data_IF_233507196233
#
_entry.id   IF_233507196233
#
_cell.length_a   1.000
_cell.length_b   1.000
_cell.length_c   1.000
_cell.angle_alpha   90.00
_cell.angle_beta   90.00
_cell.angle_gamma   90.00
#
_symmetry.space_group_name_H-M   'P 1'
#
loop_
_entity.id
_entity.type
_entity.pdbx_description
1 polymer ?
#
# COMPACT_ATOMS: atom_id res chain seq x y z
N UNK A 1 29.14 -14.80 15.98
CA UNK A 1 29.29 -15.41 14.44
C UNK A 1 27.91 -15.65 13.92
N UNK A 2 27.74 -16.96 14.46
CA UNK A 2 26.19 -17.28 14.20
C UNK A 2 25.04 -16.76 14.47
N UNK A 3 25.07 -15.76 15.19
CA UNK A 3 23.79 -14.88 15.75
C UNK A 3 23.54 -13.54 15.07
N UNK A 4 24.87 -13.40 14.38
CA UNK A 4 25.26 -12.27 14.07
C UNK A 4 24.71 -12.50 12.16
N UNK A 5 24.91 -13.53 11.77
CA UNK A 5 24.73 -14.05 10.14
C UNK A 5 23.58 -14.45 9.81
N UNK A 6 22.92 -15.27 10.75
CA UNK A 6 21.79 -15.89 10.69
C UNK A 6 20.21 -15.50 11.51
N UNK A 7 21.15 -14.95 13.05
CA UNK A 7 20.06 -14.29 13.44
C UNK A 7 19.49 -15.63 14.76
N UNK A 8 19.85 -16.81 14.52
CA UNK A 8 20.06 -18.16 15.32
C UNK A 8 20.70 -17.96 16.01
N UNK A 9 21.00 -19.08 17.20
CA UNK A 9 21.65 -19.44 18.33
C UNK A 9 22.71 -20.74 17.45
N UNK A 10 23.78 -20.91 17.45
CA UNK A 10 24.27 -22.63 17.23
C UNK A 10 23.87 -23.41 17.67
N UNK A 11 23.61 -24.74 17.14
CA UNK A 11 23.30 -26.24 17.67
C UNK A 11 24.32 -26.46 18.97
N UNK A 12 24.05 -27.28 19.69
CA UNK A 12 25.41 -28.00 20.70
C UNK A 12 26.15 -28.95 20.07
N UNK A 13 25.85 -29.51 18.83
CA UNK A 13 26.31 -30.22 17.50
C UNK A 13 27.40 -29.63 16.97
N UNK A 14 26.86 -28.54 16.47
CA UNK A 14 27.78 -27.32 15.79
C UNK A 14 28.96 -26.62 16.21
N UNK A 15 29.08 -26.34 17.60
CA UNK A 15 29.96 -26.19 18.72
C UNK A 15 30.80 -27.03 18.70
N UNK A 16 30.50 -27.95 19.16
CA UNK A 16 31.29 -29.54 19.39
C UNK A 16 31.93 -30.02 17.89
N UNK A 17 31.21 -29.90 16.68
CA UNK A 17 31.80 -30.10 15.55
C UNK A 17 33.28 -29.00 15.33
N UNK A 18 32.88 -28.04 15.16
CA UNK A 18 33.91 -26.48 15.02
C UNK A 18 34.93 -26.99 16.59
N UNK A 19 35.00 -27.03 17.33
CA UNK A 19 35.59 -27.19 18.56
C UNK A 19 37.02 -28.53 18.14
N UNK A 20 36.01 -29.28 17.54
CA UNK A 20 37.27 -30.59 17.38
C UNK A 20 37.98 -30.74 15.81
N UNK A 21 37.48 -29.64 15.04
CA UNK A 21 37.78 -29.13 14.00
C UNK A 21 39.09 -28.64 13.58
N UNK A 22 40.20 -29.60 13.45
CA UNK A 22 41.88 -28.76 13.83
C UNK A 22 42.45 -28.68 12.09
N UNK A 23 41.19 -28.20 11.47
CA UNK A 23 41.84 -27.94 10.36
C UNK A 23 42.31 -26.52 9.88
N UNK A 24 43.53 -25.84 8.95
CA UNK A 24 43.64 -24.74 9.40
C UNK A 24 42.98 -23.75 8.52
N UNK A 25 41.77 -24.28 7.91
CA UNK A 25 40.03 -23.04 7.21
C UNK A 25 38.97 -23.50 7.99
N UNK A 26 39.09 -24.44 9.29
CA UNK A 26 38.22 -24.25 9.91
C UNK A 26 37.01 -23.37 10.25
N UNK A 27 37.51 -22.06 10.65
CA UNK A 27 37.09 -20.90 10.72
C UNK A 27 35.94 -20.82 9.22
N UNK A 28 36.69 -20.52 8.12
CA UNK A 28 36.38 -20.34 7.23
C UNK A 28 35.44 -20.89 6.37
N UNK A 29 35.12 -22.16 6.74
CA UNK A 29 34.28 -23.06 6.49
C UNK A 29 32.94 -22.98 7.26
N UNK A 30 32.90 -22.64 8.50
CA UNK A 30 32.22 -22.30 9.20
C UNK A 30 31.20 -20.74 8.83
N UNK A 31 32.40 -20.24 8.60
CA UNK A 31 31.55 -19.03 7.59
C UNK A 31 30.89 -19.18 6.67
N UNK A 32 31.41 -19.92 5.29
CA UNK A 32 30.93 -20.32 4.03
C UNK A 32 29.29 -20.89 4.49
N UNK A 33 29.13 -21.86 5.68
CA UNK A 33 28.21 -22.78 5.83
C UNK A 33 27.20 -21.86 6.50
N UNK A 34 27.46 -20.67 7.44
CA UNK A 34 26.51 -19.51 7.66
C UNK A 34 26.12 -18.84 6.36
N UNK A 35 26.87 -18.15 5.37
CA UNK A 35 26.25 -17.44 4.56
C UNK A 35 25.57 -18.23 3.24
N UNK A 36 25.64 -19.49 3.27
CA UNK A 36 24.69 -20.52 2.73
C UNK A 36 23.93 -20.69 3.04
N UNK A 37 23.29 -20.15 4.21
CA UNK A 37 22.25 -20.89 5.59
C UNK A 37 21.44 -19.87 4.58
N UNK A 38 19.68 -20.28 4.13
CA UNK A 38 18.73 -19.63 3.85
C UNK A 38 18.82 -18.62 5.17
N UNK A 39 18.54 -18.73 6.34
CA UNK A 39 18.22 -17.60 7.74
C UNK A 39 19.78 -16.47 7.31
N UNK A 40 20.84 -16.73 6.84
CA UNK A 40 21.34 -15.37 6.18
C UNK A 40 20.95 -14.19 5.46
N UNK A 41 19.73 -14.76 4.66
CA UNK A 41 18.45 -13.46 3.70
C UNK A 41 17.74 -13.09 5.09
N UNK A 42 17.15 -13.75 5.39
CA UNK A 42 15.92 -13.40 6.71
C UNK A 42 16.50 -12.39 7.28
N UNK A 43 17.87 -13.05 8.08
CA UNK A 43 18.39 -12.17 9.13
C UNK A 43 18.93 -10.58 8.39
N UNK A 44 19.73 -10.66 7.43
CA UNK A 44 20.14 -9.69 6.20
C UNK A 44 18.90 -8.41 5.93
N UNK A 45 17.82 -9.34 5.08
CA UNK A 45 17.27 -8.67 4.92
C UNK A 45 16.09 -7.79 5.69
N UNK A 46 15.83 -8.12 6.58
CA UNK A 46 15.72 -7.29 7.77
C UNK A 46 15.92 -5.60 8.26
N UNK A 47 17.58 -5.95 8.09
CA UNK A 47 18.77 -4.40 7.76
C UNK A 47 17.63 -3.77 6.47
N UNK A 48 18.03 -4.26 5.54
CA UNK A 48 17.15 -3.43 3.97
C UNK A 48 15.80 -3.57 4.61
N UNK A 49 15.15 -4.31 4.91
CA UNK A 49 13.55 -3.85 4.79
C UNK A 49 13.67 -2.75 5.45
N UNK A 50 13.88 -2.45 6.89
CA UNK A 50 14.33 -1.16 7.92
C UNK A 50 14.47 -0.06 7.33
N UNK A 51 15.61 -0.21 6.27
CA UNK A 51 15.91 1.16 5.58
C UNK A 51 14.91 1.23 4.31
N UNK A 52 14.51 0.65 3.90
CA UNK A 52 13.72 1.16 3.02
C UNK A 52 12.14 1.29 3.54
N UNK A 53 11.85 1.02 4.71
CA UNK A 53 10.80 1.57 5.60
C UNK A 53 9.87 0.52 5.18
N UNK A 54 9.52 -0.36 5.01
CA UNK A 54 9.30 -1.41 4.79
C UNK A 54 7.73 -1.91 5.92
N UNK A 55 6.78 -1.98 5.44
CA UNK A 55 5.42 -2.17 6.52
C UNK A 55 4.36 -2.76 5.67
N UNK A 56 3.79 -3.95 6.05
CA UNK A 56 2.45 -4.69 4.99
C UNK A 56 0.98 -3.35 5.48
N UNK A 57 1.63 -2.68 5.89
CA UNK A 57 0.35 -1.15 6.02
C UNK A 57 0.44 -0.43 5.45
N UNK A 58 -0.15 0.86 5.01
CA UNK A 58 0.21 1.87 4.17
C UNK A 58 0.44 2.94 5.45
N UNK A 59 0.79 2.71 6.63
CA UNK A 59 1.18 3.41 7.61
C UNK A 59 1.16 4.86 7.21
N UNK A 60 -0.12 5.45 6.95
CA UNK A 60 -0.98 6.59 6.96
C UNK A 60 -2.05 6.43 8.08
N UNK A 61 -2.74 7.86 7.72
CA UNK A 61 -4.08 8.01 8.52
C UNK A 61 -5.08 6.63 8.33
N UNK A 62 -5.49 6.34 7.02
CA UNK A 62 -5.89 5.11 6.57
C UNK A 62 -5.33 4.09 6.72
N UNK A 63 -4.46 3.57 7.61
CA UNK A 63 -3.83 2.17 7.77
C UNK A 63 -4.49 1.18 7.19
N UNK A 64 -4.70 0.88 6.22
CA UNK A 64 -5.10 -0.61 6.01
C UNK A 64 -4.12 -1.53 5.64
N UNK A 65 -4.11 -2.73 5.31
CA UNK A 65 -3.36 -3.59 4.89
C UNK A 65 -3.14 -3.89 3.57
N UNK A 66 -1.54 -4.38 3.03
CA UNK A 66 -1.43 -4.16 1.50
C UNK A 66 -0.97 -5.71 1.88
N UNK A 67 -2.22 -6.51 1.22
CA UNK A 67 -2.07 -8.13 0.68
C UNK A 67 -1.08 -8.78 0.59
N UNK A 68 -0.44 -7.81 -0.81
CA UNK A 68 0.34 -8.55 -1.19
C UNK A 68 1.53 -7.87 -1.18
N UNK A 69 2.78 -7.05 -0.53
CA UNK A 69 3.66 -6.39 -0.16
C UNK A 69 4.27 -7.31 0.89
N UNK A 70 3.88 -8.60 0.94
CA UNK A 70 5.33 -9.69 2.14
C UNK A 70 5.82 -10.14 0.42
N UNK A 71 5.30 -10.11 -0.30
CA UNK A 71 6.53 -10.62 -1.93
C UNK A 71 7.45 -9.89 -2.60
N UNK A 72 7.43 -8.54 -2.08
CA UNK A 72 8.96 -7.53 -1.74
C UNK A 72 10.06 -8.01 -0.81
N UNK A 73 9.62 -8.61 0.22
CA UNK A 73 10.22 -8.91 1.70
C UNK A 73 10.95 -10.72 1.00
N UNK A 74 10.01 -11.01 0.47
CA UNK A 74 10.50 -12.30 0.12
C UNK A 74 11.77 -11.85 -1.17
N UNK A 75 11.44 -11.42 -2.49
CA UNK A 75 12.46 -11.10 -3.35
C UNK A 75 13.54 -10.24 -2.63
N UNK A 76 14.09 -9.64 -1.34
CA UNK A 76 14.77 -9.13 -0.93
C UNK A 76 15.22 -10.47 0.13
N UNK A 77 14.67 -11.01 0.24
CA UNK A 77 15.58 -12.57 1.01
C UNK A 77 16.16 -13.35 0.09
N UNK A 78 14.83 -13.72 -1.13
CA UNK A 78 15.77 -14.53 -1.85
C UNK A 78 17.27 -13.62 -2.82
N UNK A 79 16.93 -12.53 -2.76
CA UNK A 79 18.44 -11.69 -3.34
C UNK A 79 19.41 -11.52 -2.48
N UNK A 80 19.41 -11.86 -1.49
CA UNK A 80 20.66 -11.94 -0.08
C UNK A 80 20.99 -13.45 -0.41
N UNK A 81 20.08 -14.22 0.02
CA UNK A 81 20.42 -15.73 -0.38
C UNK A 81 20.98 -16.06 -1.83
N UNK A 82 20.69 -15.62 -2.70
CA UNK A 82 21.12 -16.11 -3.93
C UNK A 82 22.24 -15.22 -4.19
N UNK A 83 22.96 -14.24 -3.36
CA UNK A 83 24.24 -13.64 -3.69
C UNK A 83 24.14 -12.71 -4.93
N UNK A 84 22.93 -12.07 -5.44
CA UNK A 84 22.60 -11.41 -6.37
C UNK A 84 23.47 -10.38 -6.39
N UNK A 85 23.77 -9.61 -7.94
CA UNK A 85 25.17 -9.04 -7.76
C UNK A 85 23.93 -7.14 -7.21
N UNK A 86 24.99 -6.38 -6.19
CA UNK A 86 24.34 -5.28 -5.79
C UNK A 86 23.99 -4.24 -7.04
N UNK A 87 24.92 -3.68 -8.23
CA UNK A 87 24.38 -3.20 -9.16
C UNK A 87 22.75 -3.73 -9.81
N UNK A 88 22.91 -4.99 -9.97
CA UNK A 88 21.54 -5.47 -10.59
C UNK A 88 20.34 -5.41 -9.40
N UNK A 89 20.42 -5.65 -8.06
CA UNK A 89 19.57 -5.21 -7.12
C UNK A 89 18.83 -4.02 -7.18
N UNK A 90 20.18 -3.53 -7.30
CA UNK A 90 19.42 -1.95 -7.13
C UNK A 90 18.87 -1.31 -8.61
N UNK A 91 19.43 -2.29 -9.82
CA UNK A 91 18.50 -1.57 -10.90
C UNK A 91 16.81 -2.37 -11.39
N UNK A 92 16.91 -3.64 -10.45
CA UNK A 92 15.66 -4.26 -10.66
C UNK A 92 15.04 -3.26 -9.47
N UNK A 93 15.12 -2.40 -8.24
CA UNK A 93 14.45 -2.36 -7.55
C UNK A 93 13.73 -0.12 -8.16
N UNK A 94 15.04 -0.29 -8.77
CA UNK A 94 14.51 1.56 -9.28
C UNK A 94 13.74 1.53 -10.62
N UNK A 95 13.94 0.39 -11.56
CA UNK A 95 13.54 0.33 -12.79
C UNK A 95 12.82 -0.90 -13.39
N UNK A 96 12.78 -1.97 -12.70
CA UNK A 96 12.22 -3.29 -12.79
C UNK A 96 11.05 -3.39 -13.84
N UNK A 97 9.93 -2.82 -14.04
CA UNK A 97 8.92 -2.32 -14.60
C UNK A 97 9.62 -1.93 -16.25
N UNK A 98 10.50 -1.32 -16.01
CA UNK A 98 10.78 -0.26 -17.32
C UNK A 98 11.86 -1.19 -17.79
N UNK A 99 12.54 -2.35 -17.17
CA UNK A 99 13.16 -3.06 -17.82
C UNK A 99 12.49 -4.27 -18.24
N UNK A 100 11.82 -5.17 -17.68
CA UNK A 100 11.34 -6.08 -18.36
C UNK A 100 9.59 -6.03 -17.45
N UNK A 101 8.73 -5.39 -18.35
CA UNK A 101 7.29 -5.93 -16.97
C UNK A 101 6.89 -6.94 -17.75
N UNK A 102 7.11 -8.14 -18.17
CA UNK A 102 7.10 -9.33 -18.55
C UNK A 102 7.59 -10.18 -17.14
N UNK A 103 8.49 -10.09 -16.41
CA UNK A 103 9.17 -10.72 -15.17
C UNK A 103 8.48 -10.14 -14.01
N UNK A 104 7.92 -11.41 -13.59
CA UNK A 104 7.22 -11.32 -11.83
C UNK A 104 8.27 -10.60 -10.73
N UNK A 105 9.44 -10.99 -10.74
CA UNK A 105 10.50 -10.95 -9.82
C UNK A 105 10.85 -9.08 -10.27
N UNK A 106 10.39 -8.87 -10.95
CA UNK A 106 11.29 -7.22 -11.46
C UNK A 106 10.58 -6.90 -11.20
N UNK A 107 9.01 -6.71 -11.41
CA UNK A 107 7.66 -5.93 -10.97
C UNK A 107 7.90 -6.07 -9.28
N UNK A 108 8.05 -7.13 -8.69
CA UNK A 108 7.98 -7.28 -7.32
C UNK A 108 9.05 -6.21 -6.89
N UNK A 109 10.44 -6.60 -7.25
CA UNK A 109 11.10 -5.51 -6.89
C UNK A 109 11.21 -4.10 -6.96
N UNK A 110 10.02 -3.36 -7.72
CA UNK A 110 9.79 -1.83 -7.98
C UNK A 110 9.17 -1.51 -6.36
N UNK A 111 8.65 -2.64 -6.04
CA UNK A 111 8.21 -2.53 -4.46
C UNK A 111 8.60 -1.38 -3.21
N UNK A 112 10.70 -1.32 -3.85
CA UNK A 112 11.45 -0.37 -3.35
C UNK A 112 10.47 0.97 -3.26
N UNK A 113 10.56 1.39 -4.38
CA UNK A 113 9.63 2.62 -4.66
C UNK A 113 8.77 2.69 -3.53
N UNK A 114 7.37 2.12 -3.55
CA UNK A 114 6.53 2.50 -2.73
C UNK A 114 6.61 1.51 -1.36
N UNK A 115 7.34 1.34 -0.78
CA UNK A 115 7.42 0.47 0.47
C UNK A 115 7.22 1.55 1.91
N UNK A 116 7.24 3.13 1.29
CA UNK A 116 7.35 4.33 2.46
C UNK A 116 5.63 4.34 2.83
N UNK A 117 5.00 5.38 3.30
CA UNK A 117 3.45 5.40 3.69
C UNK A 117 2.67 5.60 1.94
N UNK A 118 1.48 5.54 2.34
CA UNK A 118 0.71 5.78 1.53
C UNK A 118 -0.83 6.70 1.43
N UNK A 119 -0.83 7.88 1.29
CA UNK A 119 -2.10 8.65 1.38
C UNK A 119 -3.21 8.05 0.97
N UNK A 120 -3.90 7.16 1.24
CA UNK A 120 -5.15 7.49 0.27
C UNK A 120 -6.41 8.00 0.61
N UNK A 121 -5.95 9.32 1.25
CA UNK A 121 -7.80 10.18 1.69
C UNK A 121 -7.90 10.34 0.62
N UNK A 122 -9.15 10.27 0.09
CA UNK A 122 -9.88 10.80 -1.17
C UNK A 122 -9.97 12.39 -0.88
N UNK A 123 -10.04 13.14 -1.83
CA UNK A 123 -10.78 14.43 -1.84
C UNK A 123 -10.92 15.35 -2.77
N UNK A 124 -12.21 15.87 -2.83
CA UNK A 124 -12.49 16.67 -3.74
C UNK A 124 -11.48 17.69 -4.38
N UNK A 125 -10.82 18.38 -3.32
CA UNK A 125 -10.44 19.05 -3.34
C UNK A 125 -8.68 19.28 -4.58
N UNK A 126 -8.60 19.99 -5.24
CA UNK A 126 -7.75 19.98 -6.38
C UNK A 126 -6.13 20.40 -6.14
N UNK A 127 -6.16 21.22 -4.87
CA UNK A 127 -4.85 21.26 -4.42
C UNK A 127 -4.46 20.41 -3.75
N UNK A 128 -5.53 19.76 -2.55
CA UNK A 128 -4.96 18.70 -1.73
C UNK A 128 -4.35 17.60 -2.58
N UNK A 129 -5.35 17.11 -4.13
CA UNK A 129 -4.70 16.26 -4.81
C UNK A 129 -3.37 16.68 -5.07
N UNK A 130 -2.76 18.04 -5.26
CA UNK A 130 -1.51 18.91 -6.11
C UNK A 130 -0.66 18.15 -4.74
N UNK A 131 -1.10 18.35 -3.55
CA UNK A 131 0.14 18.41 -2.42
C UNK A 131 0.54 17.17 -2.05
N UNK A 132 -0.97 15.78 -1.99
CA UNK A 132 -0.65 14.89 -2.29
C UNK A 132 0.39 14.32 -2.92
N UNK A 133 0.76 14.57 -4.10
CA UNK A 133 1.12 14.15 -5.11
C UNK A 133 2.74 14.47 -4.89
N UNK A 134 2.66 15.67 -4.78
CA UNK A 134 4.19 16.48 -4.43
C UNK A 134 4.68 15.47 -3.19
N UNK A 135 4.07 15.07 -2.50
CA UNK A 135 4.54 14.27 -0.91
C UNK A 135 4.54 12.92 -1.66
N UNK A 136 4.18 11.93 -2.08
CA UNK A 136 4.36 10.76 -3.26
C UNK A 136 6.10 11.04 -3.56
N UNK A 137 5.94 12.35 -4.73
CA UNK A 137 7.57 12.02 -5.00
C UNK A 137 8.40 12.42 -4.17
N UNK A 138 8.07 13.43 -2.91
CA UNK A 138 9.37 13.68 -2.09
C UNK A 138 9.53 12.10 -1.51
N UNK A 139 8.50 11.34 -1.34
CA UNK A 139 8.84 10.18 -0.34
C UNK A 139 9.99 9.38 -1.63
N UNK A 140 9.95 9.16 -2.82
CA UNK A 140 10.50 8.52 -4.05
C UNK A 140 11.83 8.83 -3.60
N UNK A 141 12.15 10.10 -3.88
CA UNK A 141 13.38 10.82 -3.55
C UNK A 141 13.84 10.48 -2.31
N UNK A 142 13.44 10.82 -1.22
CA UNK A 142 13.82 10.43 0.15
C UNK A 142 14.49 9.29 0.38
N UNK A 143 13.81 7.97 -0.27
CA UNK A 143 13.60 6.51 -0.13
C UNK A 143 14.98 6.50 -1.06
N UNK A 144 14.88 6.95 -1.89
CA UNK A 144 16.03 6.69 -3.06
C UNK A 144 17.36 7.25 -2.34
N UNK A 145 17.32 8.51 -2.09
CA UNK A 145 18.42 9.20 -1.79
C UNK A 145 19.21 9.05 -0.09
N UNK A 146 18.13 8.37 0.57
CA UNK A 146 18.90 8.40 1.95
C UNK A 146 19.17 6.41 2.17
N UNK A 147 19.02 5.50 0.98
CA UNK A 147 18.95 4.10 0.84
C UNK A 147 20.21 3.95 0.10
N UNK A 148 20.23 4.39 -0.71
CA UNK A 148 21.27 4.20 -2.38
C UNK A 148 22.26 4.78 -1.85
N UNK A 149 22.33 6.50 -1.53
CA UNK A 149 23.42 7.17 -1.40
C UNK A 149 24.19 7.85 -0.15
N UNK A 150 23.15 7.58 0.89
CA UNK A 150 23.03 7.77 2.55
C UNK A 150 23.13 9.09 2.57
N UNK A 151 22.52 10.16 1.86
CA UNK A 151 22.23 11.54 1.79
C UNK A 151 20.67 11.95 1.48
N UNK A 152 20.69 13.12 2.48
CA UNK A 152 19.34 13.66 3.05
C UNK A 152 19.20 14.61 1.69
N UNK A 153 18.86 14.16 0.73
CA UNK A 153 18.53 14.91 -0.76
C UNK A 153 17.13 16.05 -0.67
N UNK A 154 16.68 15.31 0.31
CA UNK A 154 14.94 15.94 0.62
C UNK A 154 14.78 16.94 1.37
N UNK A 155 15.86 17.54 2.15
CA UNK A 155 15.92 18.99 2.85
C UNK A 155 16.06 19.94 1.51
N UNK A 156 16.82 19.67 0.49
CA UNK A 156 16.61 20.50 -1.00
C UNK A 156 15.10 20.85 -1.32
N UNK A 157 14.13 20.30 -0.81
CA UNK A 157 13.29 21.03 -1.22
C UNK A 157 12.54 22.24 -0.96
N UNK A 158 13.19 22.54 0.20
CA UNK A 158 12.88 23.86 0.59
C UNK A 158 13.55 25.01 0.31
N UNK A 159 15.12 24.48 0.37
CA UNK A 159 16.02 25.41 0.78
C UNK A 159 17.74 24.45 0.27
N UNK A 160 18.77 24.88 0.09
CA UNK A 160 19.99 24.11 -0.46
C UNK A 160 19.96 23.25 0.72
N UNK A 161 20.63 22.27 0.97
CA UNK A 161 21.05 21.51 2.10
C UNK A 161 22.28 22.25 2.70
N UNK A 162 21.79 21.57 4.10
CA UNK A 162 22.50 22.37 5.01
C UNK A 162 24.28 22.40 5.11
N UNK A 163 24.38 20.78 5.15
CA UNK A 163 25.95 20.76 4.85
C UNK A 163 26.48 20.33 3.48
N UNK A 164 25.87 19.18 2.85
CA UNK A 164 26.08 19.08 1.66
C UNK A 164 25.58 19.50 0.24
N UNK A 165 26.66 19.76 -0.51
CA UNK A 165 26.97 20.47 -1.69
C UNK A 165 25.20 19.86 -2.85
N UNK A 166 24.04 19.81 -2.07
CA UNK A 166 23.17 19.72 -2.96
C UNK A 166 21.75 20.92 -2.84
N UNK A 167 22.32 21.60 -4.27
CA UNK A 167 21.35 22.91 -3.94
C UNK A 167 19.88 22.28 -4.69
N UNK A 168 19.05 23.10 -3.59
CA UNK A 168 17.33 22.94 -4.37
C UNK A 168 17.09 22.26 -5.88
N UNK A 169 17.76 23.00 -6.64
CA UNK A 169 17.63 22.81 -8.21
C UNK A 169 17.83 21.29 -8.45
N UNK A 170 18.54 20.45 -7.83
CA UNK A 170 19.09 19.14 -7.80
C UNK A 170 18.37 18.11 -6.98
N UNK A 171 17.90 18.40 -6.27
CA UNK A 171 16.60 18.15 -5.41
C UNK A 171 14.77 17.93 -6.43
N UNK A 172 15.26 18.91 -7.24
CA UNK A 172 13.91 19.09 -8.06
C UNK A 172 14.32 18.24 -9.58
N UNK A 173 15.19 18.31 -9.82
CA UNK A 173 16.12 17.49 -10.99
C UNK A 173 15.70 16.25 -10.53
N UNK A 174 15.99 15.52 -9.48
CA UNK A 174 15.38 14.22 -9.35
C UNK A 174 14.10 13.95 -8.91
N UNK A 175 13.25 14.81 -8.16
CA UNK A 175 12.19 15.23 -8.50
C UNK A 175 11.22 14.46 -9.52
N UNK A 176 12.00 15.38 -10.77
CA UNK A 176 11.68 15.51 -11.64
C UNK A 176 11.29 13.73 -12.79
N UNK A 177 12.66 13.29 -12.17
CA UNK A 177 13.02 11.76 -12.57
C UNK A 177 11.43 11.39 -12.00
N UNK A 178 10.56 11.02 -10.69
CA UNK A 178 9.96 9.96 -10.37
C UNK A 178 8.46 11.03 -10.66
N UNK A 179 8.95 11.96 -11.17
CA UNK A 179 7.18 12.52 -11.68
C UNK A 179 6.47 11.86 -12.60
N UNK A 180 6.86 10.91 -13.16
CA UNK A 180 6.08 9.81 -14.11
C UNK A 180 5.37 8.63 -13.43
N UNK A 181 6.15 8.78 -12.16
CA UNK A 181 5.76 7.22 -11.23
C UNK A 181 4.47 7.41 -10.95
N UNK A 182 3.39 6.12 -11.06
CA UNK A 182 2.08 5.81 -10.42
C UNK A 182 1.80 5.00 -9.80
N UNK A 183 1.91 4.98 -8.40
CA UNK A 183 2.16 3.74 -7.38
C UNK A 183 0.34 3.45 -7.98
N UNK A 184 0.30 1.82 -8.46
CA UNK A 184 -0.77 0.95 -8.26
C UNK A 184 -0.57 -0.42 -8.15
N UNK A 185 -1.64 -0.93 -7.69
CA UNK A 185 -1.54 -2.82 -7.94
C UNK A 185 -1.53 -3.22 -8.67
N UNK A 186 -0.60 -4.05 -9.13
CA UNK A 186 0.01 -4.79 -10.47
C UNK A 186 -0.24 -6.47 -10.05
N UNK A 187 -0.68 -7.20 -11.00
CA UNK A 187 -1.07 -8.41 -11.03
C UNK A 187 0.31 -8.92 -11.23
N UNK A 188 1.07 -9.66 -10.53
CA UNK A 188 3.21 -10.18 -10.51
C UNK A 188 2.15 -11.89 -10.70
N UNK A 189 2.15 -12.07 -12.00
CA UNK A 189 2.12 -13.72 -12.46
C UNK A 189 2.80 -13.53 -13.82
N UNK A 190 3.48 -14.78 -14.09
CA UNK A 190 3.92 -15.00 -15.01
C UNK A 190 3.07 -15.22 -16.50
N UNK A 191 3.77 -15.11 -17.72
CA UNK A 191 2.72 -15.46 -19.08
C UNK A 191 1.72 -16.59 -18.74
N UNK A 192 2.41 -17.84 -18.10
CA UNK A 192 1.52 -18.85 -18.04
C UNK A 192 0.54 -19.10 -17.39
N UNK A 193 1.11 -18.63 -15.98
CA UNK A 193 0.52 -18.73 -14.96
C UNK A 193 -1.34 -17.52 -14.85
N UNK A 194 -0.94 -16.16 -16.12
CA UNK A 194 -2.16 -15.74 -16.56
C UNK A 194 -2.87 -16.44 -17.13
N UNK A 195 -2.24 -17.27 -18.10
CA UNK A 195 -3.29 -18.22 -19.39
C UNK A 195 -3.87 -18.66 -18.16
N UNK A 196 -3.17 -20.17 -17.49
CA UNK A 196 -3.75 -20.81 -16.57
C UNK A 196 -5.09 -20.62 -15.96
N UNK A 197 -4.81 -18.98 -15.47
CA UNK A 197 -5.74 -18.24 -14.60
C UNK A 197 -6.60 -17.96 -15.40
N UNK A 198 -6.83 -17.69 -16.74
CA UNK A 198 -7.67 -17.05 -17.38
C UNK A 198 -8.72 -17.99 -17.78
N UNK A 199 -8.23 -19.21 -18.10
CA UNK A 199 -8.74 -20.53 -18.93
C UNK A 199 -9.55 -21.19 -17.43
N UNK A 200 -8.91 -20.78 -16.48
CA UNK A 200 -9.56 -21.28 -15.34
C UNK A 200 -10.63 -20.48 -15.04
N UNK A 201 -11.01 -18.95 -15.05
CA UNK A 201 -11.67 -18.27 -15.01
C UNK A 201 -12.99 -18.46 -15.86
N UNK A 202 -12.40 -18.67 -17.53
CA UNK A 202 -13.59 -19.13 -18.69
C UNK A 202 -14.34 -20.17 -18.29
N UNK A 203 -13.68 -21.43 -17.81
CA UNK A 203 -14.49 -22.51 -17.14
C UNK A 203 -15.23 -22.07 -15.85
N UNK A 204 -15.21 -21.15 -14.94
CA UNK A 204 -15.93 -21.39 -14.51
C UNK A 204 -17.01 -19.79 -14.43
N UNK A 205 -16.98 -19.54 -15.47
CA UNK A 205 -17.71 -17.89 -15.95
C UNK A 205 -18.72 -18.29 -17.43
N UNK A 206 -18.69 -19.99 -17.64
CA UNK A 206 -19.39 -20.43 -18.73
C UNK A 206 -20.75 -20.26 -18.34
N UNK A 207 -21.97 -19.54 -18.91
CA UNK A 207 -22.82 -19.13 -18.74
C UNK A 207 -23.79 -20.70 -18.16
N UNK A 208 -24.00 -20.75 -16.84
CA UNK A 208 -25.04 -21.81 -16.30
C UNK A 208 -24.21 -22.71 -15.13
N UNK A 209 -22.84 -22.34 -15.22
CA UNK A 209 -21.94 -23.15 -14.16
C UNK A 209 -21.44 -22.32 -12.92
N UNK A 210 -21.91 -20.65 -12.69
CA UNK A 210 -21.15 -19.94 -11.84
C UNK A 210 -22.44 -20.32 -10.56
N UNK A 211 -22.06 -20.77 -9.71
CA UNK A 211 -22.68 -20.66 -8.35
C UNK A 211 -23.70 -19.31 -7.77
N UNK A 212 -22.99 -18.24 -8.60
CA UNK A 212 -23.74 -16.59 -8.44
C UNK A 212 -24.57 -16.54 -9.63
N UNK A 213 -25.11 -16.82 -10.58
CA UNK A 213 -25.54 -16.69 -11.39
C UNK A 213 -26.98 -16.91 -10.97
N UNK A 214 -27.44 -17.86 -10.31
CA UNK A 214 -28.56 -18.76 -10.06
C UNK A 214 -29.08 -17.97 -9.34
N UNK A 215 -28.33 -17.41 -7.95
CA UNK A 215 -29.20 -16.25 -6.60
C UNK A 215 -28.94 -15.03 -7.65
N UNK A 216 -28.61 -14.45 -8.02
CA UNK A 216 -28.30 -13.40 -9.09
C UNK A 216 -30.09 -13.19 -9.93
N UNK A 217 -29.80 -13.90 -10.76
CA UNK A 217 -31.12 -14.29 -11.34
C UNK A 217 -32.39 -13.85 -10.77
N UNK A 218 -32.50 -14.79 -9.77
CA UNK A 218 -33.65 -14.99 -8.38
C UNK A 218 -33.50 -13.81 -7.94
N UNK A 219 -32.14 -12.94 -7.41
CA UNK A 219 -32.76 -11.79 -6.71
C UNK A 219 -32.93 -10.31 -7.69
N UNK A 220 -32.30 -10.66 -8.87
CA UNK A 220 -32.80 -9.64 -9.77
C UNK A 220 -33.93 -8.92 -9.75
N UNK A 221 -35.40 -9.53 -10.03
CA UNK A 221 -36.62 -9.50 -9.44
C UNK A 221 -37.49 -8.53 -8.79
N UNK A 222 -36.58 -9.46 -7.77
CA UNK A 222 -36.91 -8.69 -5.94
C UNK A 222 -36.63 -7.68 -5.73
N UNK A 223 -35.21 -7.31 -6.40
CA UNK A 223 -34.46 -5.92 -6.19
C UNK A 223 -34.78 -5.22 -6.62
N UNK A 224 -35.25 -5.66 -7.70
CA UNK A 224 -35.94 -3.97 -9.05
C UNK A 224 -37.17 -3.83 -7.98
N UNK A 225 -38.31 -5.07 -7.55
CA UNK A 225 -39.50 -4.90 -6.67
C UNK A 225 -39.18 -4.03 -5.71
N UNK A 226 -38.29 -4.22 -5.02
CA UNK A 226 -38.09 -3.52 -3.69
C UNK A 226 -37.23 -1.51 -4.29
N UNK A 227 -36.39 -1.54 -5.02
CA UNK A 227 -35.94 -0.51 -5.71
C UNK A 227 -37.59 -0.09 -6.26
N UNK A 228 -38.25 -0.06 -7.04
CA UNK A 228 -39.46 0.39 -7.03
C UNK A 228 -40.51 0.92 -6.47
N UNK A 229 -40.75 -0.21 -5.60
CA UNK A 229 -41.72 0.00 -4.19
C UNK A 229 -40.83 1.64 -3.68
N UNK A 230 -39.51 1.41 -3.37
CA UNK A 230 -39.38 2.54 -2.09
C UNK A 230 -39.69 3.55 -3.09
N UNK A 231 -39.23 3.49 -4.66
CA UNK A 231 -39.38 4.95 -5.66
C UNK A 231 -40.78 5.00 -5.46
N UNK A 232 -41.73 4.70 -5.57
CA UNK A 232 -42.87 5.09 -5.46
C UNK A 232 -43.11 5.61 -4.30
N UNK A 233 -42.92 4.85 -2.76
CA UNK A 233 -43.14 5.68 -1.79
C UNK A 233 -42.89 6.79 -1.50
N UNK A 234 -41.21 7.15 -1.90
CA UNK A 234 -40.42 8.57 -2.04
C UNK A 234 -41.46 9.64 -2.88
N UNK A 235 -42.20 9.20 -4.15
CA UNK A 235 -42.50 9.66 -5.04
C UNK A 235 -44.16 10.38 -4.26
N UNK A 236 -44.47 9.55 -2.95
CA UNK A 236 -45.85 9.97 -2.44
C UNK A 236 -45.11 11.10 -1.43
N UNK A 237 -44.21 10.80 -0.51
CA UNK A 237 -43.52 12.43 -0.14
C UNK A 237 -43.34 12.79 -0.70
N UNK A 238 -44.00 14.24 -0.23
CA UNK A 238 -43.78 15.78 -0.71
C UNK A 238 -42.79 15.96 -0.15
N UNK A 239 -41.91 15.91 -1.51
CA UNK A 239 -40.20 16.54 -0.97
C UNK A 239 -40.36 17.27 -0.36
N UNK A 240 -39.75 17.74 0.76
CA UNK A 240 -39.44 19.22 1.58
C UNK A 240 -38.72 20.14 0.71
N UNK A 241 -38.86 21.43 0.97
CA UNK A 241 -37.84 22.23 0.49
C UNK A 241 -36.21 21.72 0.71
N UNK A 242 -35.01 22.03 0.00
CA UNK A 242 -34.24 21.97 0.55
C UNK A 242 -33.74 22.90 1.32
N UNK A 243 -33.32 22.14 2.37
CA UNK A 243 -32.78 22.51 3.66
C UNK A 243 -31.40 23.82 2.97
N UNK A 244 -31.55 25.16 3.37
CA UNK A 244 -30.38 25.90 3.25
C UNK A 244 -29.45 26.25 4.14
N UNK A 245 -27.70 26.95 4.21
CA UNK A 245 -27.50 26.78 5.37
C UNK A 245 -27.81 28.32 6.02
N UNK A 246 -28.07 29.34 5.29
CA UNK A 246 -28.83 30.67 5.81
C UNK A 246 -29.91 30.22 7.08
N UNK A 247 -31.01 30.12 6.67
CA UNK A 247 -32.13 29.91 7.53
C UNK A 247 -32.97 28.69 6.80
N UNK A 248 -33.66 28.17 8.26
CA UNK A 248 -34.72 27.17 7.89
C UNK A 248 -35.68 27.50 8.88
N UNK A 249 -37.28 27.53 8.88
CA UNK A 249 -38.40 27.53 9.21
C UNK A 249 -39.28 26.70 9.12
N UNK A 250 -39.49 26.28 10.12
CA UNK A 250 -40.79 25.05 10.16
C UNK A 250 -41.72 25.31 11.13
N UNK A 251 -43.00 25.66 10.56
CA UNK A 251 -43.99 26.17 11.62
C UNK A 251 -45.14 24.98 11.92
N UNK A 252 -45.22 25.08 12.90
CA UNK A 252 -46.04 23.49 13.29
C UNK A 252 -47.31 24.28 14.09
N UNK A 253 -48.79 23.74 14.20
CA UNK A 253 -49.89 24.21 15.23
C UNK A 253 -49.00 24.13 16.86
N UNK A 254 -49.18 24.89 18.01
CA UNK A 254 -49.15 24.78 19.14
C UNK A 254 -49.61 23.19 19.72
N UNK A 255 -48.73 22.85 20.50
CA UNK A 255 -48.59 21.39 20.87
C UNK A 255 -47.58 21.69 22.32
N UNK A 256 -48.59 21.05 23.30
CA UNK A 256 -48.30 21.09 24.45
C UNK A 256 -47.41 19.56 24.65
N UNK A 257 -46.47 19.97 24.97
CA UNK A 257 -45.09 19.07 25.04
C UNK A 257 -44.50 19.18 26.26
N UNK A 258 -43.72 18.30 27.18
CA UNK A 258 -42.88 18.09 28.57
C UNK A 258 -41.45 17.86 27.57
N UNK A 259 -41.37 17.75 26.33
CA UNK A 259 -39.85 17.20 25.27
C UNK A 259 -40.30 17.22 24.29
N UNK A 260 -38.68 18.04 23.54
CA UNK A 260 -38.75 17.28 22.06
C UNK A 260 -37.91 17.08 21.64
N UNK A 261 -37.99 16.10 20.61
CA UNK A 261 -37.09 14.88 20.12
C UNK A 261 -36.72 15.28 18.46
N UNK A 262 -35.78 15.60 18.05
CA UNK A 262 -35.62 15.38 16.81
C UNK A 262 -34.96 14.18 16.06
N UNK A 263 -35.25 13.50 15.12
CA UNK A 263 -34.63 12.47 14.06
C UNK A 263 -34.53 12.75 13.07
N UNK A 264 -33.04 12.15 12.49
CA UNK A 264 -32.37 12.73 11.20
C UNK A 264 -32.51 11.40 10.61
N UNK A 265 -33.44 11.57 9.83
CA UNK A 265 -34.23 10.25 8.78
C UNK A 265 -33.43 10.28 7.31
N UNK A 266 -32.40 11.05 6.69
CA UNK A 266 -31.56 10.95 6.20
C UNK A 266 -30.89 12.26 5.55
N UNK A 267 -29.26 12.38 4.78
CA UNK A 267 -28.80 13.69 4.80
C UNK A 267 -28.67 14.54 3.52
N UNK A 268 -29.00 14.75 2.78
CA UNK A 268 -28.79 15.17 1.30
C UNK A 268 -27.44 15.68 1.33
N UNK A 269 -26.34 14.58 0.80
CA UNK A 269 -25.02 14.11 0.94
C UNK A 269 -24.02 13.93 1.92
N UNK A 270 -22.82 13.86 1.77
CA UNK A 270 -21.88 13.18 3.00
C UNK A 270 -21.70 13.66 4.27
N UNK A 271 -22.36 14.90 4.40
CA UNK A 271 -22.26 15.75 5.62
C UNK A 271 -22.74 14.91 7.06
N UNK A 272 -22.44 15.32 8.15
CA UNK A 272 -22.48 14.68 9.64
C UNK A 272 -23.99 15.76 9.61
N UNK A 273 -25.19 15.45 10.13
CA UNK A 273 -26.29 16.38 10.16
C UNK A 273 -25.51 17.03 11.85
N UNK A 274 -25.60 18.20 11.35
CA UNK A 274 -25.81 19.06 12.86
C UNK A 274 -26.46 19.97 12.91
N UNK A 275 -27.02 19.72 14.23
CA UNK A 275 -28.27 21.39 14.72
C UNK A 275 -27.36 22.43 15.75
N UNK A 276 -26.62 23.73 15.13
CA UNK A 276 -26.02 24.70 15.64
C UNK A 276 -26.74 25.60 16.46
N UNK A 277 -28.33 25.89 16.32
CA UNK A 277 -29.18 26.82 17.03
C UNK A 277 -30.52 25.83 16.82
N UNK A 278 -31.14 26.45 18.42
CA UNK A 278 -32.62 26.28 18.47
C UNK A 278 -33.55 27.28 19.04
N UNK A 279 -34.27 27.72 18.24
CA UNK A 279 -35.29 28.62 18.79
C UNK A 279 -36.87 28.34 18.85
N UNK A 280 -37.38 28.02 20.18
CA UNK A 280 -39.17 27.65 20.07
C UNK A 280 -39.79 28.58 20.39
#
# INVERSE_FOLDING_TARGET
MTINLTGLLPTPDAVRAFIADNRPDAYERVVDRLLASSHYGEKWGRHWLDVVRYAESNGFERNKLRTNFWRYRDYVIASLNHDKPYDQFVREQLAGDAIDPGNPEYLVATGFLVAGPKNDVQTDSKLQRMKRRQDEIDEYVRVTSTTLLGLTVGCGRCHDHMFDPVPSRDYYGLAAVFSGLDRRDKVVATAEQRKRHAARVESVQTPGRCHGDRPRKRLKPIRERLVAKRLAALAKEKARPRVVYQRNEEPFAPVFATHVRFVIKGTTGNAKPCLDELEI
#
